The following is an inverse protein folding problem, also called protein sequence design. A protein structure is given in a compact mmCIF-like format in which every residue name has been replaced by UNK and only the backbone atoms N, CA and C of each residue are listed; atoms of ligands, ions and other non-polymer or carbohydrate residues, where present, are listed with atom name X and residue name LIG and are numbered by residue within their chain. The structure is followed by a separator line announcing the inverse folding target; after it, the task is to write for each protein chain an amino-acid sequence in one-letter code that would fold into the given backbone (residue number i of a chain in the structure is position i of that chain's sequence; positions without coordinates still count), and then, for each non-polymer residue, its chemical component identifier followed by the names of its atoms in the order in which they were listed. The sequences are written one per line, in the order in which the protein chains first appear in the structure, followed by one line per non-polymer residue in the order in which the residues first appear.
data_IF_539798167594
#
_entry.id   IF_539798167594
#
_cell.length_a   1.000
_cell.length_b   1.000
_cell.length_c   1.000
_cell.angle_alpha   90.00
_cell.angle_beta   90.00
_cell.angle_gamma   90.00
#
_symmetry.space_group_name_H-M   'P 1'
#
loop_
_entity.id
_entity.type
_entity.pdbx_description
1 polymer ?
#
# COMPACT_ATOMS: atom_id res chain seq x y z
N UNK A 1 -2.71 14.24 -9.37
CA UNK A 1 -4.11 13.44 -9.11
C UNK A 1 -3.76 12.24 -9.08
N UNK A 2 -4.12 11.39 -10.18
CA UNK A 2 -4.36 10.54 -11.07
C UNK A 2 -3.44 9.11 -10.14
N UNK A 3 -1.75 9.73 -10.06
CA UNK A 3 -1.00 8.96 -9.87
C UNK A 3 -0.98 9.09 -7.95
N UNK A 4 -1.27 10.13 -7.18
CA UNK A 4 -1.42 10.21 -5.52
C UNK A 4 -2.21 9.38 -5.07
N UNK A 5 -3.88 9.12 -5.74
CA UNK A 5 -4.49 8.46 -5.62
C UNK A 5 -4.51 7.11 -5.96
N UNK A 6 -3.54 6.64 -6.66
CA UNK A 6 -2.87 5.43 -7.48
C UNK A 6 -1.98 4.71 -6.40
N UNK A 7 -0.97 5.66 -6.20
CA UNK A 7 -0.07 5.57 -4.81
C UNK A 7 -1.05 5.28 -3.63
N UNK A 8 -1.84 6.33 -3.06
CA UNK A 8 -2.77 5.85 -1.98
C UNK A 8 -3.20 4.13 -2.00
N UNK A 9 -3.64 3.82 -3.14
CA UNK A 9 -4.49 2.78 -2.80
C UNK A 9 -3.47 1.39 -3.20
N UNK A 10 -2.59 1.15 -4.02
CA UNK A 10 -1.15 0.29 -4.05
C UNK A 10 -0.46 -0.04 -2.72
N UNK A 11 -0.29 1.20 -2.11
CA UNK A 11 -0.18 1.24 -0.60
C UNK A 11 -0.73 0.78 0.77
N UNK A 12 -1.87 0.65 0.25
CA UNK A 12 -2.65 0.68 1.24
C UNK A 12 -2.80 -0.89 1.05
N UNK A 13 -3.38 -1.56 -0.04
CA UNK A 13 -3.49 -2.37 -0.45
C UNK A 13 -2.41 -3.54 -0.41
N UNK A 14 -0.87 -3.43 -0.14
CA UNK A 14 0.30 -3.67 0.13
C UNK A 14 0.17 -4.14 1.29
N UNK A 15 0.03 -3.02 2.43
CA UNK A 15 0.09 -2.96 3.65
C UNK A 15 -0.94 -3.95 4.54
N UNK A 16 -2.29 -4.12 3.56
CA UNK A 16 -3.54 -4.50 4.25
C UNK A 16 -2.51 -5.99 3.53
N UNK A 17 -2.29 -6.26 2.93
CA UNK A 17 -2.22 -8.04 2.81
C UNK A 17 -1.19 -7.93 3.74
N UNK A 18 0.00 -7.21 3.97
CA UNK A 18 0.88 -7.94 4.95
C UNK A 18 0.10 -8.30 6.21
N UNK A 19 -0.31 -7.18 7.23
CA UNK A 19 -1.37 -7.49 7.84
C UNK A 19 -1.84 -8.74 8.03
N UNK A 20 -2.77 -9.06 7.00
CA UNK A 20 -3.33 -10.31 6.69
C UNK A 20 -2.39 -11.36 6.64
N UNK A 21 -1.66 -11.90 6.01
CA UNK A 21 -0.69 -12.63 5.92
C UNK A 21 0.35 -13.08 7.15
N UNK A 22 -0.04 -12.61 8.00
CA UNK A 22 0.65 -12.69 9.32
C UNK A 22 1.03 -14.28 10.23
N UNK A 23 -0.17 -15.00 9.30
CA UNK A 23 -0.12 -16.64 9.73
C UNK A 23 1.51 -16.85 8.62
N UNK A 24 1.87 -18.39 9.84
CA UNK A 24 2.88 -18.66 8.65
C UNK A 24 2.92 -20.00 7.30
N UNK A 25 1.58 -20.48 7.37
CA UNK A 25 1.24 -20.75 5.87
C UNK A 25 1.11 -19.93 4.83
N UNK A 26 0.90 -18.70 5.40
CA UNK A 26 0.59 -17.66 4.17
C UNK A 26 2.22 -16.52 3.65
N UNK A 27 3.09 -16.87 4.15
CA UNK A 27 4.41 -16.36 3.91
C UNK A 27 5.58 -17.41 3.35
N UNK A 28 6.47 -15.95 2.83
CA UNK A 28 7.12 -16.86 1.75
C UNK A 28 7.80 -17.87 2.39
N UNK A 29 8.41 -19.10 2.33
CA UNK A 29 9.41 -19.76 2.92
C UNK A 29 10.78 -19.50 3.07
N UNK A 30 11.00 -18.44 1.75
CA UNK A 30 12.80 -18.42 1.94
C UNK A 30 12.89 -17.02 2.73
N UNK A 31 13.72 -17.23 4.03
CA UNK A 31 13.79 -16.36 5.15
C UNK A 31 14.08 -15.00 4.60
N UNK A 32 15.07 -14.29 3.43
CA UNK A 32 15.46 -13.39 3.27
C UNK A 32 14.07 -12.96 2.20
N UNK A 33 13.19 -13.32 1.80
CA UNK A 33 11.83 -12.54 0.93
C UNK A 33 10.86 -12.39 2.09
N UNK A 34 10.90 -13.38 3.17
CA UNK A 34 9.78 -13.19 4.47
C UNK A 34 10.50 -11.68 5.25
N UNK A 35 11.40 -11.47 5.34
CA UNK A 35 12.43 -10.23 5.64
C UNK A 35 11.81 -9.10 5.01
N UNK A 36 12.04 -9.56 3.80
CA UNK A 36 11.73 -7.96 2.42
C UNK A 36 10.15 -7.63 2.76
N UNK A 37 9.06 -8.91 2.37
CA UNK A 37 7.44 -8.86 2.33
C UNK A 37 7.31 -8.15 3.81
N UNK A 38 7.77 -8.13 5.08
CA UNK A 38 8.00 -7.15 6.16
C UNK A 38 7.90 -5.73 6.50
N UNK A 39 9.37 -5.38 6.07
CA UNK A 39 9.95 -4.64 5.80
C UNK A 39 9.06 -3.74 4.59
N UNK A 40 8.43 -3.83 3.31
CA UNK A 40 7.91 -3.66 2.08
C UNK A 40 6.51 -2.99 2.83
N UNK A 41 5.87 -4.35 3.40
CA UNK A 41 4.40 -4.38 3.93
C UNK A 41 4.51 -3.01 5.38
N UNK A 42 5.15 -2.89 5.71
CA UNK A 42 5.53 -1.81 7.04
C UNK A 42 5.62 -0.18 6.32
N UNK A 43 6.77 -0.28 5.85
CA UNK A 43 7.15 0.91 4.79
C UNK A 43 5.71 0.78 3.84
N UNK A 44 5.09 0.47 3.27
CA UNK A 44 4.30 1.05 2.52
C UNK A 44 2.84 1.56 3.36
N UNK A 45 2.60 0.75 4.44
CA UNK A 45 1.69 1.80 5.75
C UNK A 45 2.42 2.73 6.14
N UNK A 46 3.82 3.16 6.43
CA UNK A 46 4.18 4.35 7.13
C UNK A 46 4.18 5.41 6.07
N UNK A 47 4.23 5.00 4.82
CA UNK A 47 4.26 6.24 3.69
C UNK A 47 2.65 6.73 3.28
N UNK A 48 2.02 5.70 3.21
CA UNK A 48 0.29 5.70 3.16
C UNK A 48 0.02 6.92 3.95
N UNK A 49 0.46 6.75 5.09
CA UNK A 49 -0.07 7.89 6.24
C UNK A 49 0.39 8.96 6.11
N UNK A 50 2.02 9.10 5.54
CA UNK A 50 2.54 9.91 5.31
C UNK A 50 1.95 10.91 4.32
N UNK A 51 1.41 10.10 3.01
CA UNK A 51 0.97 10.64 2.12
C UNK A 51 0.08 11.51 2.12
N UNK A 52 -1.07 11.11 3.41
CA UNK A 52 -2.38 11.65 3.39
C UNK A 52 -1.99 12.44 4.16
N UNK A 53 -1.60 13.05 5.17
CA UNK A 53 -1.34 13.95 6.46
C UNK A 53 -0.72 14.80 5.34
N UNK A 54 0.28 14.52 4.68
CA UNK A 54 0.89 15.50 3.41
C UNK A 54 -0.65 15.75 2.41
N UNK A 55 -1.08 15.11 1.85
CA UNK A 55 -2.09 15.64 1.06
C UNK A 55 -3.47 16.63 1.63
N UNK A 56 -3.49 15.66 2.83
CA UNK A 56 -4.32 17.19 3.81
C UNK A 56 -3.72 18.52 3.31
N UNK A 57 -2.31 18.73 3.67
CA UNK A 57 -1.84 20.46 3.13
C UNK A 57 -1.96 20.85 2.46
N UNK A 58 -1.37 19.87 1.19
CA UNK A 58 -0.93 20.22 -0.12
C UNK A 58 -2.43 20.53 -1.09
N UNK A 59 -3.58 19.26 -0.64
CA UNK A 59 -4.36 19.11 -1.83
C UNK A 59 -5.72 19.94 -1.03
N UNK A 60 -6.63 19.64 -2.00
CA UNK A 60 -8.04 19.86 -1.55
C UNK A 60 -8.45 18.68 -0.72
N UNK A 61 -9.23 19.25 0.74
CA UNK A 61 -9.77 17.91 1.40
C UNK A 61 -10.33 16.87 1.07
N UNK A 62 -10.99 17.11 -0.16
CA UNK A 62 -11.82 15.70 -0.65
C UNK A 62 -11.06 14.96 -1.25
N UNK A 63 -9.98 15.46 -1.80
CA UNK A 63 -8.56 14.79 -2.46
C UNK A 63 -8.07 13.34 -1.40
N UNK A 64 -7.58 13.58 -0.31
CA UNK A 64 -7.28 12.82 0.72
C UNK A 64 -8.72 12.21 0.93
N UNK A 65 -9.72 12.21 1.43
CA UNK A 65 -10.68 11.50 1.97
C UNK A 65 -11.03 11.01 0.45
N UNK A 66 -11.55 11.16 -0.80
CA UNK A 66 -11.45 10.28 -1.79
C UNK A 66 -10.44 8.84 -1.52
N UNK A 67 -8.93 9.07 -1.73
CA UNK A 67 -7.87 8.45 -1.30
C UNK A 67 -8.02 7.70 -0.02
N UNK A 68 -8.59 7.81 0.77
CA UNK A 68 -8.65 6.94 2.07
C UNK A 68 -10.20 5.59 1.67
N UNK A 69 -11.22 6.70 0.85
CA UNK A 69 -12.65 5.92 0.13
C UNK A 69 -12.13 4.27 -0.75
N UNK A 70 -11.07 5.25 -1.41
CA UNK A 70 -10.67 4.15 -2.32
C UNK A 70 -9.59 2.97 -1.48
N UNK A 71 -9.41 3.50 -0.91
CA UNK A 71 -7.67 2.28 -0.06
C UNK A 71 -8.97 0.99 0.55
N UNK A 72 -9.84 1.88 1.24
CA UNK A 72 -11.04 1.34 2.08
C UNK A 72 -12.00 0.19 1.21
N UNK A 73 -11.86 0.64 -0.26
CA UNK A 73 -12.94 -0.24 -1.15
C UNK A 73 -12.03 -1.32 -1.50
N UNK A 74 -10.74 -0.86 -1.78
CA UNK A 74 -9.76 -2.18 -2.73
C UNK A 74 -9.36 -2.87 -1.44
N UNK A 75 -9.05 -2.76 -0.41
CA UNK A 75 -8.95 -3.36 0.89
C UNK A 75 -10.41 -4.21 1.07
N UNK A 76 -11.67 -4.04 1.22
CA UNK A 76 -12.37 -4.99 0.71
C UNK A 76 -12.38 -5.67 -0.05
N UNK A 77 -12.32 -5.39 -1.29
CA UNK A 77 -12.03 -6.05 -2.91
C UNK A 77 -10.91 -7.23 -2.10
N UNK A 78 -10.28 -7.13 -1.28
CA UNK A 78 -8.99 -7.75 -1.28
C UNK A 78 -9.54 -9.30 -0.14
N UNK A 79 -10.04 -8.46 1.01
CA UNK A 79 -11.05 -9.66 1.76
C UNK A 79 -12.18 -10.15 1.62
N UNK A 80 -12.56 -9.77 0.27
CA UNK A 80 -13.68 -10.78 -0.23
C UNK A 80 -12.77 -11.60 -1.07
N UNK A 81 -11.67 -11.20 -1.91
CA UNK A 81 -11.00 -12.35 -2.51
C UNK A 81 -10.08 -13.31 -2.03
N UNK A 82 -10.15 -13.15 -0.16
CA UNK A 82 -9.82 -14.72 0.26
C UNK A 82 -8.24 -14.77 0.39
N UNK A 83 -7.86 -15.48 1.26
CA UNK A 83 -6.66 -15.98 1.48
C UNK A 83 -6.13 -16.99 -0.23
N UNK A 84 -5.17 -16.16 -0.44
CA UNK A 84 -4.31 -16.74 -1.62
C UNK A 84 -2.49 -17.10 -1.77
N UNK A 85 -1.81 -17.96 -2.01
CA UNK A 85 -0.45 -18.24 -1.93
C UNK A 85 0.33 -17.24 -3.00
N UNK A 86 -0.12 -16.57 -3.96
CA UNK A 86 0.03 -15.60 -4.75
C UNK A 86 0.44 -14.20 -3.67
N UNK A 87 -0.77 -13.84 -2.67
CA UNK A 87 -0.29 -12.67 -1.89
C UNK A 87 0.89 -12.15 -1.59
N UNK A 88 1.77 -12.59 -0.78
CA UNK A 88 3.08 -12.20 -0.35
C UNK A 88 3.74 -11.43 -1.62
N UNK A 89 3.80 -11.85 -2.97
CA UNK A 89 4.31 -11.65 -4.07
C UNK A 89 3.75 -10.37 -4.66
N UNK A 90 1.99 -10.27 -4.81
CA UNK A 90 1.83 -9.17 -5.35
C UNK A 90 1.90 -8.15 -4.65
N UNK A 91 1.83 -8.13 -2.80
CA UNK A 91 2.37 -7.06 -1.79
C UNK A 91 3.34 -6.40 -1.86
N UNK A 92 4.67 -7.46 -2.08
CA UNK A 92 5.72 -6.56 -2.55
C UNK A 92 5.83 -5.96 -3.89
N UNK A 93 5.15 -6.53 -4.20
CA UNK A 93 4.91 -5.62 -6.54
C UNK A 93 4.12 -4.21 -6.37
N UNK A 94 2.87 -4.56 -5.36
CA UNK A 94 2.22 -2.69 -4.92
C UNK A 94 3.05 -2.49 -3.87
N UNK A 95 3.84 -2.93 -3.27
CA UNK A 95 4.93 -2.19 -2.54
C UNK A 95 5.86 -1.16 -3.10
N UNK A 96 6.42 -1.98 -3.93
CA UNK A 96 7.30 -1.17 -4.54
C UNK A 96 6.95 -0.03 -5.71
N UNK A 97 5.59 -0.57 -6.20
CA UNK A 97 5.13 0.53 -7.20
C UNK A 97 5.00 1.88 -6.62
N UNK A 98 3.67 1.30 -5.24
CA UNK A 98 3.09 2.58 -4.37
C UNK A 98 4.32 3.61 -4.29
N UNK A 99 5.49 3.02 -4.11
CA UNK A 99 6.71 3.68 -3.54
C UNK A 99 6.99 4.29 -4.58
N UNK A 100 7.59 3.86 -5.66
CA UNK A 100 7.63 4.64 -7.09
C UNK A 100 6.93 6.37 -7.09
N UNK A 101 5.27 5.42 -6.97
CA UNK A 101 4.45 6.32 -7.06
C UNK A 101 4.39 7.63 -5.83
N UNK A 102 4.79 7.22 -5.15
CA UNK A 102 4.44 7.96 -4.08
C UNK A 102 5.99 9.24 -4.12
N UNK A 103 7.27 8.45 -4.45
CA UNK A 103 8.50 9.10 -4.71
C UNK A 103 8.41 10.36 -5.77
N UNK A 104 7.72 9.73 -7.08
CA UNK A 104 7.33 10.54 -8.18
C UNK A 104 6.21 12.02 -7.71
N UNK A 105 5.16 11.77 -7.02
CA UNK A 105 3.65 12.79 -6.68
C UNK A 105 5.04 13.64 -5.74
N UNK A 106 5.86 13.14 -4.60
CA UNK A 106 6.31 14.36 -4.28
C UNK A 106 7.41 15.12 -4.55
N UNK A 107 8.16 14.37 -5.75
CA UNK A 107 9.09 15.19 -6.53
C UNK A 107 8.88 16.25 -7.74
N UNK A 108 7.31 15.83 -7.88
CA UNK A 108 6.85 17.07 -8.68
C UNK A 108 6.45 17.79 -7.98
N UNK A 109 5.85 18.12 -6.84
CA UNK A 109 4.97 19.05 -6.05
C UNK A 109 5.77 19.67 -5.57
N UNK A 110 7.14 19.47 -5.48
CA UNK A 110 7.89 20.50 -5.06
C UNK A 110 8.67 21.39 -5.92
#
# INVERSE_FOLDING_TARGET
MQAYFAALVMLSIAAFIENRCSTPGLRPEWPPADRAFKVLGRSAFAVWLGLLAWGFVKFSWWQPAAGIVGSLAANALVLQAGPRPMWPGVSMGLSILGLMLASWVLVRIF
#
